data_IF_291273464578
#
_entry.id   IF_291273464578
#
_cell.length_a   1.000
_cell.length_b   1.000
_cell.length_c   1.000
_cell.angle_alpha   90.00
_cell.angle_beta   90.00
_cell.angle_gamma   90.00
#
_symmetry.space_group_name_H-M   'P 1'
#
loop_
_entity.id
_entity.type
_entity.pdbx_description
1 polymer ?
#
# COMPACT_ATOMS: atom_id res chain seq x y z
N UNK A 1 16.24 -9.28 -2.51
CA UNK A 1 14.57 -9.56 -3.06
C UNK A 1 13.73 -9.06 -1.16
N UNK A 2 14.49 -9.82 -0.47
CA UNK A 2 13.59 -9.67 1.10
C UNK A 2 13.46 -7.65 1.39
N UNK A 3 14.25 -7.13 1.01
CA UNK A 3 14.71 -5.57 1.48
C UNK A 3 13.63 -5.21 0.55
N UNK A 4 13.27 -4.61 -0.84
CA UNK A 4 12.52 -4.91 -1.52
C UNK A 4 10.67 -4.94 -0.96
N UNK A 5 10.47 -6.33 -0.69
CA UNK A 5 9.32 -6.80 -0.19
C UNK A 5 8.88 -6.07 1.55
N UNK A 6 9.81 -5.62 1.80
CA UNK A 6 9.77 -4.81 3.65
C UNK A 6 9.34 -3.22 3.17
N UNK A 7 10.59 -2.65 2.03
CA UNK A 7 10.12 -1.64 1.59
C UNK A 7 8.64 -1.49 1.28
N UNK A 8 7.93 -1.91 0.18
CA UNK A 8 6.85 -1.92 -0.49
C UNK A 8 5.36 -2.37 0.44
N UNK A 9 6.18 -3.51 1.64
CA UNK A 9 4.94 -3.43 2.72
C UNK A 9 4.94 -2.23 3.25
N UNK A 10 5.96 -1.84 4.05
CA UNK A 10 5.84 -0.29 4.49
C UNK A 10 5.50 1.11 4.01
N UNK A 11 5.93 1.28 2.61
CA UNK A 11 5.05 2.00 1.41
C UNK A 11 3.65 2.10 1.28
N UNK A 12 3.55 0.59 1.15
CA UNK A 12 1.75 0.37 0.53
C UNK A 12 1.20 0.44 1.81
N UNK A 13 1.61 0.17 3.07
CA UNK A 13 0.82 0.30 4.51
C UNK A 13 0.46 1.60 5.02
N UNK A 14 1.46 2.69 4.65
CA UNK A 14 1.13 4.03 5.20
C UNK A 14 0.52 4.90 3.99
N UNK A 15 0.46 4.25 2.21
CA UNK A 15 -1.01 4.66 1.43
C UNK A 15 -1.97 4.50 2.04
N UNK A 16 -2.28 2.97 2.42
CA UNK A 16 -3.86 2.64 2.42
C UNK A 16 -4.24 3.32 3.88
N UNK A 17 -3.27 3.19 4.47
CA UNK A 17 -3.74 4.00 6.38
C UNK A 17 -3.88 5.64 5.61
N UNK A 18 -3.50 5.95 4.88
CA UNK A 18 -3.59 7.51 5.24
C UNK A 18 -4.89 8.05 3.81
N UNK A 19 -5.25 7.21 2.91
CA UNK A 19 -6.01 7.07 2.18
C UNK A 19 -7.31 6.82 2.66
N UNK A 20 -7.33 5.65 3.37
CA UNK A 20 -8.64 4.67 4.87
C UNK A 20 -9.02 6.53 5.69
N UNK A 21 -8.49 7.04 6.29
CA UNK A 21 -8.27 8.45 6.71
C UNK A 21 -9.00 9.88 5.85
N UNK A 22 -8.57 9.89 4.80
CA UNK A 22 -8.74 10.88 3.72
C UNK A 22 -10.37 10.15 3.69
N UNK A 23 -10.78 9.01 3.32
CA UNK A 23 -12.48 8.70 3.18
C UNK A 23 -13.29 8.34 4.33
N UNK A 24 -12.14 9.15 5.56
CA UNK A 24 -13.29 8.78 6.62
C UNK A 24 -13.90 8.01 6.95
N UNK A 25 -13.61 6.12 6.68
CA UNK A 25 -14.56 5.19 6.31
C UNK A 25 -13.54 4.10 7.38
N UNK A 26 -14.40 3.33 7.87
CA UNK A 26 -13.89 2.29 9.08
C UNK A 26 -13.03 1.45 8.27
N UNK A 27 -12.57 0.71 9.17
CA UNK A 27 -11.86 -0.50 8.59
C UNK A 27 -12.57 -1.25 8.29
N UNK A 28 -13.58 -2.20 8.68
CA UNK A 28 -14.45 -3.01 7.76
C UNK A 28 -14.96 -2.49 6.26
N UNK A 29 -15.16 -1.01 6.23
CA UNK A 29 -15.34 -0.77 5.30
C UNK A 29 -14.45 -0.66 3.84
N UNK A 30 -13.34 -0.30 4.47
CA UNK A 30 -11.75 -0.47 3.61
C UNK A 30 -11.34 -2.05 3.33
N UNK A 31 -11.48 -2.96 4.20
CA UNK A 31 -11.53 -4.24 3.79
C UNK A 31 -12.84 -4.70 3.00
N UNK A 32 -13.59 -4.19 3.30
CA UNK A 32 -14.79 -4.63 1.92
C UNK A 32 -14.09 -4.04 0.57
N UNK A 33 -13.83 -2.38 0.59
CA UNK A 33 -13.09 -1.96 -0.81
C UNK A 33 -11.78 -2.89 -1.28
N UNK A 34 -11.44 -2.66 -0.61
CA UNK A 34 -9.68 -3.96 -0.92
C UNK A 34 -10.40 -5.89 -1.12
N UNK A 35 -11.09 -6.08 -1.18
CA UNK A 35 -12.01 -7.53 -1.43
C UNK A 35 -11.10 -8.54 -0.01
N UNK A 36 -10.84 -8.28 1.33
CA UNK A 36 -10.02 -8.75 2.38
C UNK A 36 -10.94 -8.89 3.31
N UNK A 37 -10.55 -9.49 4.18
CA UNK A 37 -11.54 -10.21 5.48
C UNK A 37 -11.44 -8.87 6.32
N UNK A 38 -11.96 -8.37 7.42
CA UNK A 38 -11.51 -7.28 8.46
C UNK A 38 -10.43 -7.61 9.27
N UNK A 39 -10.02 -8.76 9.85
CA UNK A 39 -8.89 -9.27 10.28
C UNK A 39 -7.73 -9.40 9.84
N UNK A 40 -7.52 -8.96 8.17
CA UNK A 40 -6.55 -9.24 7.52
C UNK A 40 -6.05 -7.57 7.19
N UNK A 41 -7.24 -6.92 7.06
CA UNK A 41 -7.27 -5.58 7.33
C UNK A 41 -6.47 -4.53 8.25
N UNK A 42 -7.08 -4.93 9.35
CA UNK A 42 -6.30 -5.06 10.72
C UNK A 42 -4.94 -5.43 10.94
N UNK A 43 -4.32 -6.43 10.51
CA UNK A 43 -3.13 -7.31 10.16
C UNK A 43 -1.94 -6.47 9.63
N UNK A 44 -2.67 -5.96 8.25
CA UNK A 44 -1.93 -5.05 7.37
C UNK A 44 -2.05 -3.82 7.61
N UNK A 45 -2.48 -2.84 8.23
CA UNK A 45 -2.65 -1.79 9.14
C UNK A 45 -1.59 -1.41 10.15
N UNK A 46 -1.27 -2.69 11.20
CA UNK A 46 -0.49 -3.13 11.93
C UNK A 46 1.39 -3.32 11.57
N UNK A 47 0.96 -3.24 10.04
CA UNK A 47 2.34 -3.98 9.51
C UNK A 47 2.82 -5.81 9.98
N UNK A 48 1.82 -6.23 10.28
CA UNK A 48 2.22 -7.45 10.48
C UNK A 48 2.28 -8.35 8.84
N UNK A 49 1.71 -8.05 8.04
CA UNK A 49 1.33 -8.68 6.70
C UNK A 49 1.64 -7.50 5.50
N UNK A 50 2.05 -7.64 4.07
CA UNK A 50 2.01 -7.08 3.09
C UNK A 50 0.83 -7.13 2.20
N UNK A 51 1.02 -6.31 1.49
CA UNK A 51 -0.11 -6.19 0.12
C UNK A 51 0.03 -7.99 -0.66
N UNK A 52 -0.98 -8.57 -0.68
CA UNK A 52 -0.93 -9.37 -2.07
C UNK A 52 -0.89 -8.61 -3.36
N UNK A 53 -1.02 -9.36 -4.26
CA UNK A 53 -0.80 -8.58 -5.62
C UNK A 53 -2.23 -8.43 -6.49
N UNK A 54 -3.34 -8.98 -5.65
CA UNK A 54 -5.04 -8.89 -5.49
C UNK A 54 -4.98 -7.70 -5.04
N UNK A 55 -4.72 -7.77 -3.89
CA UNK A 55 -5.20 -7.01 -2.90
C UNK A 55 -4.18 -5.13 -3.57
N UNK A 56 -3.33 -5.28 -4.06
CA UNK A 56 -2.97 -4.14 -4.87
C UNK A 56 -3.28 -3.56 -5.65
N UNK A 57 -4.14 -4.70 -6.96
CA UNK A 57 -4.74 -4.00 -8.04
C UNK A 57 -6.16 -3.66 -7.11
N UNK A 58 -7.02 -4.37 -6.17
CA UNK A 58 -8.03 -3.41 -5.81
C UNK A 58 -7.62 -2.12 -5.13
N UNK A 59 -6.52 -2.10 -4.54
CA UNK A 59 -6.31 -0.47 -3.94
C UNK A 59 -6.01 0.43 -5.46
N UNK A 60 -5.80 0.03 -6.05
CA UNK A 60 -5.25 0.70 -7.65
C UNK A 60 -6.62 1.49 -7.94
N UNK A 61 -7.96 0.53 -8.01
CA UNK A 61 -8.94 0.56 -8.02
C UNK A 61 -10.01 1.99 -7.41
N UNK A 62 -9.59 1.54 -6.81
CA UNK A 62 -10.65 2.18 -5.48
C UNK A 62 -10.00 4.27 -5.35
N UNK A 63 -8.44 3.86 -5.91
CA UNK A 63 -7.87 5.24 -5.44
C UNK A 63 -8.31 6.11 -6.86
N UNK A 64 -8.24 7.55 -6.84
CA UNK A 64 -8.81 8.93 -7.79
C UNK A 64 -7.48 8.42 -8.88
N UNK A 65 -7.87 8.58 -10.17
CA UNK A 65 -6.81 8.65 -11.30
C UNK A 65 -5.37 9.07 -10.99
N UNK A 66 -5.56 10.50 -10.63
CA UNK A 66 -4.11 11.01 -9.85
C UNK A 66 -3.47 10.88 -8.92
N UNK A 67 -4.08 10.24 -8.03
CA UNK A 67 -3.79 9.32 -6.45
C UNK A 67 -2.92 8.02 -7.12
N UNK A 68 -3.48 7.76 -8.15
CA UNK A 68 -2.96 6.39 -8.82
C UNK A 68 -1.39 6.71 -9.32
N UNK A 69 -1.70 7.34 -10.41
CA UNK A 69 -0.27 8.39 -11.38
C UNK A 69 0.51 8.90 -9.78
N UNK A 70 0.36 9.25 -8.79
CA UNK A 70 1.20 9.75 -7.49
C UNK A 70 1.77 8.65 -6.63
N UNK A 71 1.10 7.38 -6.33
CA UNK A 71 1.23 6.24 -5.62
C UNK A 71 2.61 5.72 -6.68
N UNK A 72 2.56 5.43 -7.98
CA UNK A 72 3.18 4.81 -8.68
C UNK A 72 4.41 6.07 -8.63
N UNK A 73 4.58 7.08 -9.11
CA UNK A 73 5.67 7.48 -9.11
C UNK A 73 6.50 7.72 -8.02
N UNK A 74 5.70 8.36 -7.11
CA UNK A 74 6.33 8.01 -5.51
C UNK A 74 7.42 6.60 -5.74
N UNK A 75 6.38 5.43 -5.90
CA UNK A 75 6.77 4.00 -5.69
C UNK A 75 7.85 4.11 -6.35
N UNK A 76 8.42 4.25 -7.84
CA UNK A 76 8.95 4.50 -8.86
C UNK A 76 10.49 5.48 -7.72
N UNK A 77 10.49 6.35 -7.54
CA UNK A 77 11.38 7.33 -6.30
C UNK A 77 12.14 6.07 -5.44
N UNK A 78 11.15 5.57 -4.66
CA UNK A 78 11.57 4.93 -3.60
C UNK A 78 12.44 3.60 -4.26
N UNK A 79 12.13 2.80 -4.89
CA UNK A 79 13.10 2.04 -5.83
C UNK A 79 14.38 2.47 -6.36
N UNK A 80 14.19 3.97 -7.05
CA UNK A 80 15.45 4.27 -7.55
C UNK A 80 16.14 4.84 -6.26
N UNK A 81 15.75 4.95 -5.07
CA UNK A 81 16.72 5.47 -4.26
C UNK A 81 17.51 4.10 -3.22
N UNK A 82 16.44 3.12 -3.26
CA UNK A 82 16.93 1.58 -3.17
C UNK A 82 18.15 1.42 -3.90
N UNK A 83 18.08 1.49 -5.04
CA UNK A 83 18.98 0.49 -5.99
C UNK A 83 20.22 1.33 -6.16
N UNK A 84 20.47 3.19 -5.98
CA UNK A 84 21.28 3.94 -5.73
C UNK A 84 21.90 3.61 -4.59
N UNK A 85 21.05 3.48 -3.40
CA UNK A 85 22.22 2.73 -2.10
C UNK A 85 22.61 1.42 -2.11
N UNK A 86 22.41 0.34 -2.63
CA UNK A 86 22.94 -0.57 -3.16
C UNK A 86 24.46 -0.38 -3.78
N UNK A 87 24.67 0.53 -4.64
CA UNK A 87 25.35 0.64 -5.53
C UNK A 87 26.65 1.34 -5.01
N UNK A 88 26.50 2.05 -3.56
CA UNK A 88 27.74 3.29 -2.72
C UNK A 88 28.22 2.43 -1.67
#
# INVERSE_FOLDING_TARGET
>A
MHQYQSLLKDFLMVRVHSYRLTLQCSQERMAEKLRISPRSYIDLERGKYGFSAATFAFFLLILPEDDVLDLLRSLRKLIDKEDNHDAA
#
